data_IF_075825625744
#
_entry.id   IF_075825625744
#
_cell.length_a   1.000
_cell.length_b   1.000
_cell.length_c   1.000
_cell.angle_alpha   90.00
_cell.angle_beta   90.00
_cell.angle_gamma   90.00
#
_symmetry.space_group_name_H-M   'P 1'
#
loop_
_entity.id
_entity.type
_entity.pdbx_description
1 polymer ?
#
# COMPACT_ATOMS: atom_id res chain seq x y z
N UNK A 1 -5.95 -1.92 12.14
CA UNK A 1 -4.26 -2.29 12.08
C UNK A 1 -4.09 -3.58 13.16
N UNK A 2 -5.54 -3.61 14.14
CA UNK A 2 -5.60 -4.83 15.07
C UNK A 2 -5.29 -6.21 14.37
N UNK A 3 -6.31 -6.49 13.24
CA UNK A 3 -5.86 -7.77 11.79
C UNK A 3 -4.19 -7.96 12.02
N UNK A 4 -3.32 -6.57 11.11
CA UNK A 4 -2.08 -6.81 11.38
C UNK A 4 -1.22 -7.44 12.24
N UNK A 5 -1.51 -6.89 13.48
CA UNK A 5 -1.41 -7.39 14.63
C UNK A 5 -1.06 -8.88 15.13
N UNK A 6 -2.19 -9.28 14.97
CA UNK A 6 -2.52 -10.85 14.87
C UNK A 6 -1.89 -11.67 14.00
N UNK A 7 -1.85 -10.96 12.68
CA UNK A 7 -1.25 -11.64 11.17
C UNK A 7 -0.02 -12.12 11.57
N UNK A 8 0.73 -10.68 11.58
CA UNK A 8 2.08 -10.63 11.33
C UNK A 8 3.34 -10.17 12.66
N UNK A 9 4.34 -10.62 12.48
CA UNK A 9 5.21 -9.95 13.73
C UNK A 9 5.32 -8.59 13.87
N UNK A 10 5.68 -7.98 15.37
CA UNK A 10 5.39 -6.70 16.07
C UNK A 10 5.90 -6.06 14.74
N UNK A 11 6.77 -6.08 14.44
CA UNK A 11 7.78 -5.56 13.73
C UNK A 11 7.07 -4.66 12.11
N UNK A 12 6.94 -6.01 11.21
CA UNK A 12 6.09 -5.87 10.36
C UNK A 12 4.79 -4.85 10.78
N UNK A 13 3.87 -5.50 11.16
CA UNK A 13 3.08 -4.35 11.79
C UNK A 13 3.16 -2.79 11.96
N UNK A 14 4.46 -3.02 12.63
CA UNK A 14 4.83 -1.11 13.17
C UNK A 14 5.23 -0.72 11.54
N UNK A 15 5.70 -1.51 10.48
CA UNK A 15 6.48 -1.14 9.53
C UNK A 15 5.09 -0.94 8.15
N UNK A 16 4.28 -1.50 8.44
CA UNK A 16 2.71 -1.37 7.55
C UNK A 16 2.50 -0.37 8.12
N UNK A 17 2.53 0.08 8.98
CA UNK A 17 1.50 1.58 9.95
C UNK A 17 2.21 2.47 9.61
N UNK A 18 3.52 2.75 9.59
CA UNK A 18 4.17 3.81 8.94
C UNK A 18 3.94 4.25 7.64
N UNK A 19 3.14 3.38 6.93
CA UNK A 19 3.13 3.52 5.40
C UNK A 19 1.30 4.08 5.84
N UNK A 20 0.55 2.92 6.91
CA UNK A 20 -0.57 3.15 6.64
C UNK A 20 -1.25 5.02 7.41
N UNK A 21 -0.29 5.10 7.79
CA UNK A 21 -0.44 6.53 8.54
C UNK A 21 -0.12 7.26 7.21
N UNK A 22 0.39 7.71 6.67
CA UNK A 22 0.63 8.35 5.27
C UNK A 22 -0.41 7.99 4.20
N UNK A 23 -1.13 6.83 4.25
CA UNK A 23 -2.31 6.78 3.35
C UNK A 23 -3.44 7.38 3.60
N UNK A 24 -3.49 7.61 5.26
CA UNK A 24 -5.29 7.84 5.97
C UNK A 24 -5.03 9.68 5.69
N UNK A 25 -3.54 10.12 5.95
CA UNK A 25 -3.93 11.56 5.89
C UNK A 25 -4.31 12.37 4.87
N UNK A 26 -5.26 13.44 4.87
CA UNK A 26 -6.14 14.33 4.01
C UNK A 26 -5.19 14.90 3.10
N UNK A 27 -3.99 15.70 3.28
CA UNK A 27 -2.94 16.51 3.18
C UNK A 27 -2.61 15.74 2.18
N UNK A 28 -1.88 14.44 2.35
CA UNK A 28 -0.89 13.73 1.62
C UNK A 28 -1.65 13.11 0.53
N UNK A 29 -3.23 12.47 0.29
CA UNK A 29 -3.83 11.97 -0.53
C UNK A 29 -4.17 12.79 -1.67
N UNK A 30 -4.59 14.31 -0.85
CA UNK A 30 -4.40 15.40 -2.29
C UNK A 30 -3.48 15.86 -3.13
N UNK A 31 -2.15 15.10 -2.90
CA UNK A 31 -0.77 14.98 -3.82
C UNK A 31 -0.78 14.20 -4.57
N UNK A 32 -1.43 12.90 -4.34
CA UNK A 32 -1.60 11.82 -5.15
C UNK A 32 -2.56 11.95 -6.61
N UNK A 33 -2.02 11.47 -7.81
CA UNK A 33 -2.49 11.45 -9.24
C UNK A 33 -2.45 10.29 -9.42
N UNK A 34 -3.42 9.85 -9.65
CA UNK A 34 -3.67 8.10 -10.28
C UNK A 34 -4.24 8.16 -12.01
N UNK A 35 -3.61 7.12 -12.40
CA UNK A 35 -3.80 7.13 -14.18
C UNK A 35 -4.18 5.77 -14.79
N UNK A 36 -5.18 5.40 -14.80
CA UNK A 36 -5.70 3.94 -15.30
C UNK A 36 -5.10 3.56 -16.04
N UNK A 37 -4.26 2.44 -16.46
CA UNK A 37 -3.84 1.94 -17.79
C UNK A 37 -4.19 0.38 -17.61
N UNK A 38 -5.10 0.04 -17.12
CA UNK A 38 -5.90 -1.68 -17.33
C UNK A 38 -5.32 -1.88 -15.85
N UNK A 39 -4.21 -3.24 -16.17
CA UNK A 39 -3.97 -3.87 -15.14
C UNK A 39 -3.02 -3.24 -14.39
N UNK A 40 -2.57 -2.28 -14.85
CA UNK A 40 -1.56 -1.04 -13.77
C UNK A 40 -2.07 0.11 -13.52
N UNK A 41 -1.50 0.48 -12.43
CA UNK A 41 -2.43 2.05 -12.49
C UNK A 41 -0.88 3.07 -11.77
N UNK A 42 -0.81 4.27 -12.71
CA UNK A 42 0.42 4.77 -12.78
C UNK A 42 0.01 5.56 -11.57
N UNK A 43 0.56 5.92 -10.15
CA UNK A 43 0.48 6.85 -9.49
C UNK A 43 1.82 7.98 -8.97
N UNK A 44 1.45 8.51 -8.79
CA UNK A 44 2.19 10.27 -9.29
C UNK A 44 1.94 10.92 -8.14
N UNK A 45 3.17 11.16 -7.25
CA UNK A 45 3.38 12.24 -6.73
C UNK A 45 4.69 13.11 -6.72
N UNK A 46 4.15 14.52 -7.33
CA UNK A 46 5.00 15.52 -7.55
C UNK A 46 5.80 15.10 -8.89
N UNK A 47 7.09 14.95 -8.87
CA UNK A 47 7.93 14.00 -10.00
C UNK A 47 8.30 12.98 -10.13
N UNK A 48 7.80 12.12 -8.79
CA UNK A 48 7.94 10.75 -9.09
C UNK A 48 6.77 10.06 -9.31
N UNK A 49 6.65 9.08 -10.27
CA UNK A 49 6.22 8.11 -11.14
C UNK A 49 6.32 6.58 -10.82
N UNK A 50 5.49 5.65 -10.03
CA UNK A 50 5.06 4.61 -9.69
C UNK A 50 4.17 3.56 -10.58
N UNK A 51 3.95 2.35 -10.82
CA UNK A 51 3.39 1.69 -11.03
C UNK A 51 3.13 0.91 -10.36
N UNK A 52 1.31 -0.02 -10.32
CA UNK A 52 0.92 0.05 -8.90
C UNK A 52 -0.23 -1.30 -9.77
N UNK A 53 0.21 -2.77 -9.73
CA UNK A 53 -0.40 -3.58 -10.34
C UNK A 53 -1.93 -4.01 -9.43
N UNK A 54 -3.06 -3.74 -10.15
CA UNK A 54 -4.00 -3.97 -9.18
C UNK A 54 -4.75 -5.46 -8.43
N UNK A 55 -4.35 -6.27 -9.13
CA UNK A 55 -4.48 -7.96 -8.63
C UNK A 55 -3.79 -7.84 -7.48
N UNK A 56 -2.68 -7.85 -7.51
CA UNK A 56 -0.96 -8.23 -6.28
C UNK A 56 -1.30 -6.92 -5.58
N UNK A 57 -1.84 -6.07 -5.67
CA UNK A 57 -1.10 -4.85 -5.20
C UNK A 57 0.38 -4.16 -4.96
N UNK A 58 0.91 -4.79 -6.05
CA UNK A 58 2.20 -4.44 -5.83
C UNK A 58 2.53 -3.77 -6.56
N UNK A 59 3.36 -2.69 -5.75
CA UNK A 59 4.19 -1.38 -6.58
C UNK A 59 5.75 -1.49 -6.89
N UNK A 60 6.22 -0.74 -7.87
CA UNK A 60 7.43 -0.54 -8.21
C UNK A 60 8.34 0.18 -6.88
N UNK A 61 7.15 0.90 -6.46
CA UNK A 61 7.88 2.17 -5.00
C UNK A 61 9.51 1.40 -3.60
N UNK A 62 10.56 1.46 -3.78
CA UNK A 62 11.13 0.66 -2.77
C UNK A 62 11.31 0.24 -1.83
N UNK A 63 9.72 0.70 -0.87
CA UNK A 63 9.55 -0.01 0.01
C UNK A 63 8.57 -1.20 -0.36
N UNK A 64 8.20 -0.88 -1.49
CA UNK A 64 7.28 -2.43 -1.35
C UNK A 64 7.91 -3.27 -2.45
N UNK A 65 9.16 -3.01 -3.28
CA UNK A 65 10.06 -4.05 -3.87
C UNK A 65 10.67 -4.56 -2.84
N UNK A 66 11.54 -3.85 -1.69
CA UNK A 66 12.34 -4.58 -0.84
C UNK A 66 11.81 -5.05 0.85
N UNK A 67 10.80 -4.28 1.20
CA UNK A 67 10.14 -5.43 2.27
C UNK A 67 8.96 -6.47 1.30
N UNK A 68 8.78 -6.27 0.33
CA UNK A 68 7.69 -7.07 0.02
C UNK A 68 6.12 -6.93 0.40
N UNK A 69 5.75 -5.77 1.07
CA UNK A 69 4.37 -4.73 2.00
C UNK A 69 3.75 -4.07 1.42
N UNK A 70 2.60 -4.06 1.53
CA UNK A 70 1.62 -2.91 1.23
C UNK A 70 2.46 -1.91 1.69
N UNK A 71 2.56 -1.31 0.34
CA UNK A 71 2.82 0.53 0.33
C UNK A 71 1.89 1.71 0.77
N UNK A 72 2.05 2.53 1.35
CA UNK A 72 1.47 3.46 0.66
C UNK A 72 0.57 4.16 -0.66
N UNK A 73 1.10 3.73 -1.60
CA UNK A 73 0.52 4.18 -2.95
C UNK A 73 -0.46 3.27 -3.39
N UNK A 74 -0.07 1.47 -2.58
CA UNK A 74 -1.30 1.06 -2.82
C UNK A 74 -2.42 1.63 -1.87
N UNK A 75 -2.24 1.58 -0.84
CA UNK A 75 -3.20 2.09 0.06
C UNK A 75 -4.30 2.93 -0.16
N UNK A 76 -3.43 4.57 -0.56
CA UNK A 76 -4.51 5.62 -1.47
C UNK A 76 -5.20 5.23 -2.64
N UNK A 77 -4.82 4.56 -3.60
CA UNK A 77 -5.35 4.34 -4.32
C UNK A 77 -6.76 3.11 -3.48
N UNK A 78 -6.35 2.24 -3.16
CA UNK A 78 -7.79 1.36 -2.45
C UNK A 78 -8.33 1.64 -1.69
N UNK A 79 -7.99 3.29 -0.96
CA UNK A 79 -8.76 4.31 -0.11
C UNK A 79 -9.86 5.25 -1.04
N UNK A 80 -9.14 5.82 -2.43
CA UNK A 80 -9.79 6.55 -3.02
C UNK A 80 -10.77 5.65 -4.05
N UNK A 81 -10.41 4.62 -3.56
CA UNK A 81 -11.58 3.59 -4.47
C UNK A 81 -12.65 2.81 -3.69
N UNK A 82 -12.74 3.50 -2.19
CA UNK A 82 -13.61 3.63 -1.51
C UNK A 82 -14.19 2.32 -0.67
N UNK A 83 -13.02 1.37 -0.96
CA UNK A 83 -12.61 0.69 0.02
C UNK A 83 -12.71 0.59 1.41
N UNK A 84 -13.28 -0.49 2.35
CA UNK A 84 -13.34 -0.34 3.66
C UNK A 84 -12.13 -0.74 4.36
N UNK A 85 -11.05 -1.55 3.11
CA UNK A 85 -10.03 -2.14 4.31
C UNK A 85 -8.86 -1.41 3.18
N UNK A 86 -8.63 -0.59 4.19
CA UNK A 86 -6.91 -0.05 2.93
C UNK A 86 -6.19 -0.30 2.90
N UNK A 87 -5.86 -1.05 3.53
CA UNK A 87 -4.75 -2.51 3.93
C UNK A 87 -4.71 -3.49 3.00
N UNK A 88 -4.40 -3.65 1.82
CA UNK A 88 -3.96 -4.76 1.09
C UNK A 88 -3.78 -5.66 1.90
N UNK A 89 -4.00 -6.40 2.25
CA UNK A 89 -3.70 -8.12 2.67
C UNK A 89 -3.20 -8.87 2.20
N UNK A 90 -3.62 -8.80 0.65
CA UNK A 90 -2.91 -9.60 -0.44
C UNK A 90 -1.47 -9.40 -0.72
N UNK A 91 -1.16 -8.20 -0.61
CA UNK A 91 0.46 -7.91 -0.93
C UNK A 91 1.71 -7.67 0.69
N UNK A 92 0.94 -8.82 1.38
CA UNK A 92 1.64 -9.25 2.73
C UNK A 92 2.64 -10.75 2.03
N UNK A 93 3.70 -10.93 1.91
CA UNK A 93 4.22 -11.68 1.47
C UNK A 93 4.35 -13.14 2.53
N UNK A 94 4.13 -13.90 1.79
CA UNK A 94 4.20 -15.10 2.77
C UNK A 94 4.77 -15.35 4.15
N UNK A 95 6.32 -15.00 4.31
CA UNK A 95 7.36 -15.09 4.88
C UNK A 95 6.88 -14.44 6.07
N UNK A 96 6.12 -13.24 6.08
CA UNK A 96 5.63 -12.53 7.17
C UNK A 96 4.25 -12.55 8.18
N UNK A 97 3.37 -13.78 7.50
CA UNK A 97 2.29 -14.34 8.02
C UNK A 97 2.75 -15.25 9.15
N UNK A 98 2.39 -15.26 10.35
CA UNK A 98 2.49 -16.03 11.58
C UNK A 98 1.78 -16.96 11.14
N UNK A 99 2.31 -18.30 11.12
CA UNK A 99 1.59 -19.66 11.10
C UNK A 99 1.95 -20.07 12.97
#
# INVERSE_FOLDING_TARGET
MNIVLGMTTRWVAAAIKTQYDVAVNPDTVEAYTFVDNGDVVTVRRGVHEYMLQKEGWECDCEFAQTMKLPCRNAMIFKKRGGSPFVIPFAAIAPRYVQV
#
